data_IF_161772900379
#
_entry.id   IF_161772900379
#
_cell.length_a   1.000
_cell.length_b   1.000
_cell.length_c   1.000
_cell.angle_alpha   90.00
_cell.angle_beta   90.00
_cell.angle_gamma   90.00
#
_symmetry.space_group_name_H-M   'P 1'
#
loop_
_entity.id
_entity.type
_entity.pdbx_description
1 polymer ?
#
# COMPACT_ATOMS: atom_id res chain seq x y z
N UNK A 1 23.62 -12.93 8.83
CA UNK A 1 22.52 -13.80 9.03
C UNK A 1 21.36 -13.87 8.62
N UNK A 2 20.62 -13.97 8.51
CA UNK A 2 19.26 -14.15 7.93
C UNK A 2 17.95 -13.48 8.87
N UNK A 3 17.19 -13.13 8.33
CA UNK A 3 16.19 -11.86 9.06
C UNK A 3 15.69 -12.95 9.68
N UNK A 4 14.45 -12.58 10.77
CA UNK A 4 13.67 -13.20 11.48
C UNK A 4 12.38 -12.53 11.91
N UNK A 5 11.35 -13.45 11.10
CA UNK A 5 9.53 -12.94 11.52
C UNK A 5 9.19 -13.63 12.56
N UNK A 6 8.46 -12.67 13.58
CA UNK A 6 7.91 -12.71 14.60
C UNK A 6 6.16 -12.95 13.84
N UNK A 7 5.21 -14.02 14.26
CA UNK A 7 4.24 -14.02 13.49
C UNK A 7 2.96 -14.77 14.35
N UNK A 8 2.00 -13.87 14.30
CA UNK A 8 0.85 -13.92 15.26
C UNK A 8 0.50 -15.62 14.98
N UNK A 9 -0.17 -15.55 16.07
CA UNK A 9 -0.73 -17.31 16.41
C UNK A 9 -1.96 -17.65 15.16
N UNK A 10 -2.78 -16.70 15.36
CA UNK A 10 -3.68 -16.35 14.19
C UNK A 10 -3.00 -16.63 12.76
N UNK A 11 -2.23 -16.49 12.16
CA UNK A 11 -1.59 -16.47 11.34
C UNK A 11 -1.62 -17.92 10.78
N UNK A 12 -1.06 -19.24 11.72
CA UNK A 12 -0.44 -20.10 11.98
C UNK A 12 -1.63 -20.77 11.68
N UNK A 13 -3.02 -20.28 12.67
CA UNK A 13 -3.93 -20.74 12.16
C UNK A 13 -4.76 -20.85 11.03
N UNK A 14 -4.39 -19.69 10.56
CA UNK A 14 -5.36 -19.18 9.00
C UNK A 14 -4.68 -20.31 7.52
N UNK A 15 -3.31 -20.11 7.84
CA UNK A 15 -2.63 -20.76 6.83
C UNK A 15 -2.79 -22.66 7.12
N UNK A 16 -2.86 -22.82 8.64
CA UNK A 16 -3.28 -23.89 8.22
C UNK A 16 -4.61 -24.72 7.47
N UNK A 17 -5.49 -23.86 7.92
CA UNK A 17 -7.00 -23.84 7.32
C UNK A 17 -6.68 -24.08 6.09
N UNK A 18 -6.04 -23.01 5.12
CA UNK A 18 -6.35 -23.34 3.59
C UNK A 18 -5.30 -24.74 3.15
N UNK A 19 -4.13 -24.76 3.74
CA UNK A 19 -3.90 -26.57 3.75
C UNK A 19 -4.75 -27.60 3.69
N UNK A 20 -5.84 -27.40 4.40
CA UNK A 20 -6.64 -28.49 4.72
C UNK A 20 -7.62 -28.07 3.64
N UNK A 21 -7.89 -27.06 2.94
CA UNK A 21 -8.64 -26.90 2.27
C UNK A 21 -8.04 -27.20 0.64
N UNK A 22 -8.35 -27.99 0.15
CA UNK A 22 -6.86 -28.80 -1.02
C UNK A 22 -7.94 -28.45 -2.51
N UNK A 23 -7.44 -27.11 -3.00
CA UNK A 23 -7.82 -27.29 -4.65
C UNK A 23 -6.36 -26.56 -5.29
N UNK A 24 -5.64 -27.30 -5.38
CA UNK A 24 -4.61 -26.77 -6.40
C UNK A 24 -3.40 -25.58 -5.59
N UNK A 25 -3.05 -24.84 -6.22
CA UNK A 25 -1.41 -24.02 -5.15
C UNK A 25 -2.42 -22.34 -5.09
N UNK A 26 -2.42 -22.14 -3.46
CA UNK A 26 -3.14 -21.10 -3.43
C UNK A 26 -1.83 -20.07 -2.93
N UNK A 27 -2.09 -18.58 -3.75
CA UNK A 27 -1.26 -17.77 -3.17
C UNK A 27 -1.53 -16.72 -2.58
N UNK A 28 -0.97 -15.90 -1.49
CA UNK A 28 -1.28 -14.77 -0.94
C UNK A 28 -0.43 -13.79 -0.44
N UNK A 29 -1.01 -12.54 0.35
CA UNK A 29 0.13 -11.47 0.81
C UNK A 29 0.14 -11.89 2.43
N UNK A 30 1.33 -11.75 3.14
CA UNK A 30 1.40 -11.41 4.41
C UNK A 30 1.62 -10.09 4.40
N UNK A 31 1.05 -9.46 6.18
CA UNK A 31 0.98 -8.04 5.90
C UNK A 31 1.26 -7.60 7.23
N UNK A 32 2.07 -6.97 7.36
CA UNK A 32 2.90 -6.53 9.25
C UNK A 32 3.67 -5.27 9.28
N UNK A 33 4.57 -5.21 10.01
CA UNK A 33 5.42 -3.97 10.44
C UNK A 33 6.82 -4.47 9.96
N UNK A 34 7.67 -3.63 9.27
CA UNK A 34 9.27 -4.20 9.29
C UNK A 34 9.79 -3.61 10.38
N UNK A 35 11.16 -3.78 10.86
CA UNK A 35 11.92 -3.13 11.54
C UNK A 35 13.67 -3.57 11.03
N UNK A 36 14.35 -3.41 11.92
CA UNK A 36 15.81 -2.89 11.28
C UNK A 36 16.09 -4.09 11.93
N UNK A 37 15.74 -5.08 13.15
CA UNK A 37 16.39 -6.66 13.29
C UNK A 37 15.21 -7.27 13.08
N UNK A 38 14.00 -7.56 13.24
CA UNK A 38 12.77 -8.49 12.73
C UNK A 38 11.62 -7.78 12.54
N UNK A 39 11.45 -8.68 11.56
CA UNK A 39 9.62 -8.04 11.35
C UNK A 39 8.87 -9.02 12.00
N UNK A 40 7.65 -8.27 11.80
CA UNK A 40 5.99 -8.95 12.83
C UNK A 40 5.01 -8.82 11.69
N UNK A 41 4.79 -10.54 11.25
CA UNK A 41 3.60 -10.90 10.59
C UNK A 41 2.04 -10.82 11.64
N UNK A 42 1.41 -10.07 11.04
CA UNK A 42 0.00 -9.63 12.07
C UNK A 42 -1.18 -10.21 11.33
N UNK A 43 -0.84 -10.25 10.35
CA UNK A 43 -2.35 -11.05 9.06
C UNK A 43 -1.72 -11.91 7.66
N UNK A 44 -2.42 -12.72 6.78
CA UNK A 44 -2.32 -13.04 5.98
C UNK A 44 -3.47 -13.17 5.19
N UNK A 45 -3.56 -12.77 4.05
CA UNK A 45 -4.63 -12.63 3.19
C UNK A 45 -4.30 -13.87 2.17
N UNK A 46 -5.32 -14.41 2.16
CA UNK A 46 -5.19 -15.23 0.45
C UNK A 46 -5.82 -14.89 -0.86
N UNK A 47 -4.92 -14.77 -1.82
CA UNK A 47 -5.37 -13.86 -3.08
C UNK A 47 -6.49 -14.65 -3.53
N UNK A 48 -7.40 -13.72 -3.94
CA UNK A 48 -9.03 -14.52 -4.59
C UNK A 48 -9.29 -15.41 -5.50
N UNK A 49 -9.88 -16.60 -5.68
CA UNK A 49 -10.15 -16.83 -6.77
C UNK A 49 -10.65 -15.98 -8.07
N UNK A 50 -10.33 -16.27 -9.53
CA UNK A 50 -10.93 -15.50 -10.27
C UNK A 50 -12.43 -15.95 -10.59
N UNK A 51 -13.15 -15.51 -10.85
CA UNK A 51 -14.53 -16.27 -10.93
C UNK A 51 -15.06 -16.63 -12.40
N UNK A 52 -14.04 -16.18 -12.81
CA UNK A 52 -14.32 -16.75 -15.03
C UNK A 52 -12.81 -18.21 -14.58
N UNK A 53 -12.33 -18.37 -14.18
CA UNK A 53 -11.83 -20.08 -13.94
C UNK A 53 -11.31 -21.04 -13.45
N UNK A 54 -12.57 -21.33 -13.14
CA UNK A 54 -13.32 -22.81 -12.69
C UNK A 54 -12.80 -23.76 -14.28
N UNK A 55 -12.30 -23.20 -15.46
CA UNK A 55 -12.19 -24.70 -16.54
C UNK A 55 -10.57 -24.19 -16.55
N UNK A 56 -9.75 -23.42 -15.99
CA UNK A 56 -8.17 -23.51 -16.36
C UNK A 56 -7.68 -23.85 -15.38
N UNK A 57 -7.68 -25.05 -14.69
CA UNK A 57 -6.55 -25.96 -14.22
C UNK A 57 -5.14 -25.30 -14.42
N UNK A 58 -4.56 -24.39 -14.40
CA UNK A 58 -3.55 -24.19 -14.92
C UNK A 58 -2.51 -24.50 -13.01
N UNK A 59 -1.78 -25.20 -12.71
CA UNK A 59 -1.19 -25.39 -11.58
C UNK A 59 0.04 -24.05 -11.15
N UNK A 60 -0.49 -23.10 -12.04
CA UNK A 60 0.48 -21.72 -11.82
C UNK A 60 -0.12 -20.80 -11.39
N UNK A 61 0.68 -19.76 -10.62
CA UNK A 61 -0.65 -18.71 -9.73
C UNK A 61 -0.46 -17.82 -11.11
N UNK A 62 -1.50 -17.31 -10.68
CA UNK A 62 -1.92 -15.57 -12.32
C UNK A 62 -0.73 -14.72 -11.41
N UNK A 63 -0.04 -14.30 -12.22
CA UNK A 63 0.71 -13.15 -11.56
C UNK A 63 -0.08 -11.49 -11.10
N UNK A 64 -0.39 -11.47 -12.63
CA UNK A 64 -1.15 -10.08 -12.40
C UNK A 64 -2.09 -10.21 -11.65
N UNK A 65 -2.76 -11.30 -11.27
CA UNK A 65 -4.16 -11.46 -10.24
C UNK A 65 -3.49 -10.81 -8.78
N UNK A 66 -2.50 -11.63 -8.24
CA UNK A 66 -1.48 -11.40 -6.78
C UNK A 66 -1.19 -10.05 -7.22
N UNK A 67 -0.95 -9.56 -8.31
CA UNK A 67 -0.15 -8.31 -8.11
C UNK A 67 -1.51 -7.33 -7.73
N UNK A 68 -2.46 -7.21 -8.44
CA UNK A 68 -3.41 -6.40 -8.52
C UNK A 68 -4.55 -6.70 -6.74
N UNK A 69 -4.21 -7.93 -6.50
CA UNK A 69 -4.44 -7.83 -5.05
C UNK A 69 -3.68 -7.24 -4.62
N UNK A 70 -2.71 -7.33 -4.18
CA UNK A 70 -1.44 -6.77 -3.25
C UNK A 70 -1.60 -5.20 -3.47
N UNK A 71 -1.72 -4.34 -4.84
CA UNK A 71 -2.61 -3.01 -4.77
C UNK A 71 -3.50 -2.95 -3.85
N UNK A 72 -4.68 -3.40 -4.22
CA UNK A 72 -5.47 -3.41 -3.30
C UNK A 72 -5.78 -3.41 -1.69
N UNK A 73 -4.64 -4.53 -1.41
CA UNK A 73 -4.47 -4.55 -0.13
C UNK A 73 -3.54 -3.43 0.36
N UNK A 74 -2.58 -2.94 -0.49
CA UNK A 74 -1.40 -1.98 0.15
C UNK A 74 -2.40 -0.63 0.11
N UNK A 75 -3.67 -0.15 -0.44
CA UNK A 75 -4.60 0.93 -0.73
C UNK A 75 -5.14 0.85 0.69
N UNK A 76 -5.53 -0.27 1.55
CA UNK A 76 -6.54 -0.44 2.16
C UNK A 76 -5.70 -0.37 3.73
N UNK A 77 -4.19 -0.80 3.77
CA UNK A 77 -3.42 -0.38 5.31
C UNK A 77 -3.37 0.61 5.85
N UNK A 78 -3.23 0.50 7.21
CA UNK A 78 -3.17 1.97 8.20
C UNK A 78 -1.69 2.10 7.67
N UNK A 79 -0.74 3.23 8.26
CA UNK A 79 0.35 3.63 8.77
C UNK A 79 1.21 2.71 9.36
N UNK A 80 1.89 2.51 8.86
CA UNK A 80 2.81 1.40 9.55
C UNK A 80 2.42 -0.23 9.63
N UNK A 81 1.34 -0.35 8.64
CA UNK A 81 1.51 -1.45 8.35
C UNK A 81 1.75 -1.65 6.63
N UNK A 82 2.18 -2.66 5.92
CA UNK A 82 2.59 -2.53 4.87
C UNK A 82 2.69 -4.26 4.25
N UNK A 83 2.47 -4.76 2.96
CA UNK A 83 2.48 -5.75 2.51
C UNK A 83 4.48 -6.16 2.78
N UNK A 84 4.51 -7.33 3.77
CA UNK A 84 6.07 -8.03 4.01
C UNK A 84 6.46 -8.97 2.91
N UNK A 85 5.31 -9.37 2.33
CA UNK A 85 5.87 -10.37 1.11
C UNK A 85 4.68 -11.13 0.56
N UNK A 86 4.89 -12.81 0.11
CA UNK A 86 4.24 -13.22 -0.82
C UNK A 86 3.97 -14.55 0.11
N UNK A 87 3.01 -15.68 0.30
CA UNK A 87 2.59 -17.12 0.40
C UNK A 87 2.84 -17.68 -0.55
N UNK A 88 2.95 -18.52 -0.49
CA UNK A 88 2.16 -20.11 -1.42
C UNK A 88 2.34 -21.45 -0.92
N UNK A 89 0.92 -21.59 -0.74
CA UNK A 89 0.90 -23.19 -0.75
C UNK A 89 0.60 -24.80 -1.69
N UNK A 90 1.54 -25.03 -2.16
CA UNK A 90 1.51 -26.04 -3.05
C UNK A 90 1.97 -27.42 -2.80
N UNK A 91 1.92 -28.55 -3.17
CA UNK A 91 2.53 -29.79 -2.84
C UNK A 91 3.78 -29.95 -3.42
N UNK A 92 4.34 -28.83 -4.53
CA UNK A 92 5.68 -29.60 -5.09
C UNK A 92 6.49 -28.61 -4.54
N UNK A 93 7.65 -29.40 -4.15
CA UNK A 93 9.06 -28.32 -3.49
C UNK A 93 9.60 -28.06 -4.86
N UNK A 94 9.69 -27.25 -5.52
CA UNK A 94 10.57 -27.49 -6.90
C UNK A 94 11.42 -25.98 -6.83
N UNK A 95 12.60 -25.80 -7.70
CA UNK A 95 12.94 -24.51 -7.95
C UNK A 95 12.16 -23.81 -9.06
N UNK A 96 11.33 -24.28 -9.15
CA UNK A 96 10.38 -23.17 -10.25
C UNK A 96 9.42 -22.86 -9.10
N UNK A 97 8.98 -23.08 -8.25
CA UNK A 97 8.57 -22.52 -6.97
C UNK A 97 9.07 -21.63 -6.31
N UNK A 98 10.15 -21.54 -6.57
CA UNK A 98 10.84 -20.41 -5.50
C UNK A 98 11.13 -19.50 -6.43
N UNK A 99 11.62 -19.70 -8.13
CA UNK A 99 11.73 -18.77 -8.64
C UNK A 99 9.91 -17.98 -9.57
N UNK A 100 8.87 -18.83 -9.01
CA UNK A 100 7.75 -17.96 -9.22
C UNK A 100 7.66 -17.29 -7.92
N UNK A 101 7.85 -17.35 -6.43
CA UNK A 101 7.51 -16.76 -5.56
C UNK A 101 8.15 -15.41 -5.97
N UNK A 102 10.00 -15.65 -5.85
CA UNK A 102 10.63 -14.41 -6.45
C UNK A 102 10.15 -13.56 -7.37
N UNK A 103 9.87 -13.80 -8.31
CA UNK A 103 9.09 -13.04 -10.10
C UNK A 103 8.05 -12.07 -8.64
N UNK A 104 7.05 -13.33 -8.61
CA UNK A 104 5.99 -12.58 -7.82
C UNK A 104 6.58 -11.06 -6.71
N UNK A 105 7.06 -11.83 -5.82
CA UNK A 105 7.38 -10.59 -4.33
C UNK A 105 8.33 -8.85 -5.51
N UNK A 106 9.46 -9.59 -6.21
CA UNK A 106 9.53 -8.36 -7.07
C UNK A 106 8.37 -7.60 -7.74
N UNK A 107 7.42 -7.90 -8.57
CA UNK A 107 6.74 -7.48 -9.07
C UNK A 107 5.59 -6.91 -8.40
N UNK A 108 5.26 -7.26 -7.54
CA UNK A 108 4.15 -6.98 -6.12
C UNK A 108 5.27 -5.63 -5.97
N UNK A 109 6.43 -5.57 -5.16
CA UNK A 109 6.83 -4.69 -4.38
C UNK A 109 7.45 -3.50 -5.91
N UNK A 110 7.43 -4.01 -6.69
CA UNK A 110 8.15 -2.48 -7.81
C UNK A 110 6.76 -1.96 -8.08
N UNK A 111 5.27 -2.69 -7.86
CA UNK A 111 3.62 -1.87 -8.08
C UNK A 111 3.98 -1.13 -6.97
N UNK A 112 3.59 -1.64 -5.73
CA UNK A 112 3.49 -0.74 -4.48
C UNK A 112 4.54 0.09 -4.49
N UNK A 113 5.82 0.18 -4.67
CA UNK A 113 7.02 1.53 -4.37
C UNK A 113 6.84 2.40 -5.80
N UNK A 114 5.88 1.81 -6.74
CA UNK A 114 5.94 3.14 -7.94
C UNK A 114 4.65 4.08 -7.17
N UNK A 115 3.49 3.79 -6.62
CA UNK A 115 2.59 4.53 -6.26
C UNK A 115 2.67 5.35 -4.70
N UNK A 116 4.05 5.02 -4.09
CA UNK A 116 4.68 6.28 -3.09
C UNK A 116 4.91 7.41 -3.78
N UNK A 117 4.56 8.66 -3.10
CA UNK A 117 4.90 9.78 -3.31
C UNK A 117 5.56 10.43 -2.55
N UNK A 118 6.98 9.26 -1.33
CA UNK A 118 8.08 10.07 -1.17
C UNK A 118 9.50 8.80 -0.87
N UNK A 119 10.04 9.60 -0.93
CA UNK A 119 11.60 8.49 -1.71
C UNK A 119 11.47 7.37 0.01
N UNK A 120 12.27 6.69 -0.30
CA UNK A 120 12.68 5.53 0.42
C UNK A 120 13.74 6.06 1.47
N UNK A 121 13.74 6.31 2.86
CA UNK A 121 14.57 6.48 3.49
C UNK A 121 16.27 5.44 3.97
N UNK A 122 16.68 5.84 4.75
CA UNK A 122 17.95 4.80 4.75
C UNK A 122 18.16 4.18 5.43
N UNK A 123 16.91 4.22 6.37
CA UNK A 123 16.50 3.44 7.44
C UNK A 123 15.09 2.03 7.56
N UNK A 124 14.59 2.85 5.41
CA UNK A 124 13.16 1.46 4.88
C UNK A 124 14.34 -0.14 4.96
N UNK A 125 13.73 -0.96 5.41
CA UNK A 125 13.64 -2.24 5.23
C UNK A 125 13.51 -2.60 3.68
N UNK A 126 14.39 -3.19 3.14
CA UNK A 126 14.24 -3.24 1.61
C UNK A 126 14.07 -5.28 1.26
N UNK A 127 14.09 -5.75 2.63
CA UNK A 127 14.02 -7.56 2.23
C UNK A 127 12.73 -7.44 2.35
N UNK A 128 12.09 -8.44 1.72
CA UNK A 128 10.69 -9.16 1.51
C UNK A 128 10.47 -9.86 1.54
N UNK A 129 9.58 -11.15 2.20
CA UNK A 129 9.47 -12.19 2.52
C UNK A 129 8.86 -13.50 1.71
N UNK A 130 9.10 -14.27 1.59
CA UNK A 130 8.58 -15.66 0.74
C UNK A 130 8.54 -16.57 1.42
N UNK A 131 7.16 -16.99 1.50
CA UNK A 131 6.75 -18.35 2.34
C UNK A 131 6.11 -19.34 1.65
N UNK A 132 6.76 -20.69 1.87
CA UNK A 132 6.01 -21.59 0.87
C UNK A 132 6.13 -22.50 2.12
N UNK A 133 4.48 -23.20 1.89
CA UNK A 133 4.45 -24.29 2.72
C UNK A 133 3.71 -25.67 1.75
N UNK A 134 4.14 -26.43 2.09
CA UNK A 134 3.77 -28.24 1.58
C UNK A 134 3.20 -28.64 2.49
N UNK A 135 1.94 -28.61 1.98
CA UNK A 135 0.50 -29.45 3.00
C UNK A 135 0.86 -30.79 3.25
N UNK A 136 1.58 -31.72 2.00
CA UNK A 136 1.91 -32.78 2.67
C UNK A 136 2.79 -33.71 3.50
N UNK A 137 3.89 -32.37 3.67
CA UNK A 137 5.07 -32.57 3.89
C UNK A 137 5.38 -31.67 5.11
N UNK A 138 4.12 -30.71 5.34
CA UNK A 138 3.80 -29.83 6.94
C UNK A 138 5.56 -29.03 6.93
N UNK A 139 5.85 -29.14 5.23
CA UNK A 139 7.78 -28.28 5.68
C UNK A 139 7.45 -26.67 5.20
N UNK A 140 7.95 -25.90 6.00
CA UNK A 140 7.69 -24.39 5.62
C UNK A 140 8.60 -23.83 5.46
N UNK A 141 9.04 -23.11 3.91
CA UNK A 141 10.06 -22.80 3.77
C UNK A 141 9.93 -20.99 3.41
N UNK A 142 11.00 -20.43 4.91
CA UNK A 142 10.90 -19.19 4.68
C UNK A 142 11.63 -18.68 4.31
N UNK A 143 12.38 -17.61 3.11
CA UNK A 143 13.29 -17.03 2.61
C UNK A 143 12.73 -15.29 2.41
N UNK A 144 13.86 -14.80 2.48
CA UNK A 144 13.97 -13.06 2.06
C UNK A 144 14.71 -12.76 0.76
N UNK A 145 14.48 -11.68 0.04
CA UNK A 145 14.72 -11.22 -0.93
C UNK A 145 15.11 -9.66 -0.73
N UNK A 146 16.10 -8.98 -0.88
CA UNK A 146 16.38 -7.87 -1.28
C UNK A 146 15.91 -6.92 -2.65
N UNK A 147 14.84 -6.28 -2.56
CA UNK A 147 14.17 -6.31 -3.27
C UNK A 147 14.84 -5.25 -4.19
N UNK A 148 15.31 -4.37 -3.75
CA UNK A 148 15.94 -3.45 -4.40
C UNK A 148 17.49 -3.62 -5.32
N UNK A 149 17.82 -4.91 -4.68
CA UNK A 149 18.82 -5.49 -6.12
C UNK A 149 18.22 -6.61 -7.07
N UNK A 150 17.87 -6.47 -8.15
CA UNK A 150 17.32 -7.78 -8.94
C UNK A 150 18.24 -9.08 -8.85
N UNK A 151 19.33 -8.89 -8.26
CA UNK A 151 19.99 -10.27 -8.44
C UNK A 151 20.10 -10.74 -7.15
N UNK A 152 19.57 -10.00 -6.16
CA UNK A 152 19.46 -10.84 -4.32
C UNK A 152 18.81 -12.26 -5.04
N UNK A 153 19.69 -13.14 -4.44
CA UNK A 153 19.66 -14.35 -3.42
C UNK A 153 18.86 -14.77 -2.96
N UNK A 154 18.49 -15.42 -2.66
CA UNK A 154 17.01 -16.02 -1.61
C UNK A 154 18.28 -16.31 -0.16
N UNK A 155 17.78 -15.29 0.69
CA UNK A 155 18.61 -16.19 1.78
C UNK A 155 17.74 -16.66 2.91
N UNK A 156 17.69 -17.86 3.77
CA UNK A 156 16.74 -18.20 4.45
C UNK A 156 16.78 -17.24 5.75
N UNK A 157 15.68 -17.48 6.06
CA UNK A 157 15.23 -16.66 6.79
C UNK A 157 14.17 -17.26 8.54
N UNK A 158 14.57 -17.34 9.71
CA UNK A 158 14.17 -17.50 11.04
C UNK A 158 12.02 -17.14 10.67
N UNK A 159 11.62 -18.64 11.09
CA UNK A 159 9.24 -18.16 10.88
C UNK A 159 9.71 -18.84 12.30
N UNK A 160 8.76 -17.67 13.64
CA UNK A 160 8.77 -18.12 14.55
C UNK A 160 7.01 -17.44 15.11
N UNK A 161 6.21 -18.47 15.28
CA UNK A 161 4.94 -18.05 15.91
C UNK A 161 5.24 -17.72 16.80
N UNK A 162 5.07 -16.55 17.80
CA UNK A 162 4.42 -15.67 18.80
C UNK A 162 3.46 -15.60 19.51
N UNK A 163 2.57 -15.62 20.55
CA UNK A 163 1.26 -15.28 20.89
C UNK A 163 1.38 -13.73 21.46
N UNK A 164 0.24 -13.23 21.03
CA UNK A 164 0.37 -11.74 21.35
C UNK A 164 1.31 -10.95 20.53
N UNK A 165 1.41 -10.88 19.51
CA UNK A 165 1.99 -10.27 18.30
C UNK A 165 1.74 -8.71 18.33
N UNK A 166 0.62 -8.77 18.62
CA UNK A 166 -0.40 -7.02 18.44
C UNK A 166 -0.47 -6.50 19.80
N UNK A 167 0.30 -7.10 20.32
CA UNK A 167 -0.24 -6.99 22.61
C UNK A 167 0.58 -5.31 22.29
N UNK A 168 1.74 -5.56 21.66
CA UNK A 168 2.70 -4.47 22.31
C UNK A 168 2.20 -3.30 21.35
N UNK A 169 1.95 -3.54 20.21
CA UNK A 169 1.18 -2.18 19.72
C UNK A 169 0.39 -1.01 19.90
N UNK A 170 1.46 0.31 19.63
CA UNK A 170 0.46 1.45 20.00
C UNK A 170 0.36 2.07 18.53
N UNK A 171 -1.32 2.86 18.61
CA UNK A 171 -1.78 3.86 18.00
C UNK A 171 -1.76 5.22 17.65
N UNK A 172 -1.58 5.83 16.78
CA UNK A 172 -1.44 6.89 16.81
C UNK A 172 -2.12 7.73 15.74
N UNK A 173 -2.86 8.69 16.23
CA UNK A 173 -3.28 9.25 14.84
C UNK A 173 -3.35 10.70 14.99
N UNK A 174 -3.80 10.82 13.39
CA UNK A 174 -3.81 13.02 13.39
C UNK A 174 -5.24 13.14 12.55
N UNK A 175 -5.18 14.08 12.62
CA UNK A 175 -6.26 14.81 11.51
C UNK A 175 -5.96 16.14 10.68
N UNK A 176 -5.64 15.99 9.54
CA UNK A 176 -5.14 17.62 8.62
C UNK A 176 -6.61 17.55 7.48
N UNK A 177 -6.63 18.80 7.41
CA UNK A 177 -7.53 19.33 6.25
C UNK A 177 -6.10 19.68 5.06
N UNK A 178 -6.81 18.81 4.01
CA UNK A 178 -6.63 19.30 2.24
C UNK A 178 -7.33 19.80 2.28
N UNK A 179 -6.58 21.00 1.78
CA UNK A 179 -6.97 22.02 0.28
C UNK A 179 -6.11 22.34 -0.63
N UNK A 180 -6.14 21.95 -1.55
CA UNK A 180 -5.28 21.73 -2.97
C UNK A 180 -5.50 22.36 -4.05
N UNK A 181 -5.10 23.00 -5.08
CA UNK A 181 -5.66 23.67 -6.06
C UNK A 181 -4.62 23.51 -7.17
N UNK A 182 -4.93 22.15 -7.86
CA UNK A 182 -4.29 21.65 -9.23
C UNK A 182 -4.11 22.72 -9.99
N UNK A 183 -3.21 23.43 -10.53
CA UNK A 183 -3.41 24.15 -12.05
C UNK A 183 -3.28 23.28 -13.18
N UNK A 184 -4.16 23.12 -14.16
CA UNK A 184 -4.16 22.50 -15.43
C UNK A 184 -3.40 22.83 -16.68
N UNK A 185 -2.44 22.62 -17.37
CA UNK A 185 -2.20 23.03 -18.58
C UNK A 185 -2.88 23.94 -19.47
N UNK A 186 -3.03 24.81 -20.30
CA UNK A 186 -3.56 25.40 -21.49
C UNK A 186 -3.96 24.71 -22.57
N UNK A 187 -3.40 23.19 -22.55
CA UNK A 187 -3.72 21.99 -23.66
C UNK A 187 -4.38 21.29 -23.45
N UNK A 188 -6.21 21.64 -23.93
CA UNK A 188 -6.72 20.72 -24.13
C UNK A 188 -6.99 19.13 -23.77
N UNK A 189 -5.41 18.20 -23.97
CA UNK A 189 -5.22 17.04 -24.42
C UNK A 189 -5.58 16.11 -22.75
N UNK A 190 -6.74 15.62 -22.78
CA UNK A 190 -7.23 14.50 -22.04
C UNK A 190 -6.45 14.29 -20.93
N UNK A 191 -7.65 13.16 -20.38
CA UNK A 191 -7.48 12.61 -18.78
C UNK A 191 -5.80 12.38 -17.92
N UNK A 192 -4.85 12.08 -19.11
CA UNK A 192 -3.61 11.79 -19.10
C UNK A 192 -2.93 13.16 -18.75
N UNK A 193 -3.37 14.23 -19.02
CA UNK A 193 -2.44 15.55 -18.76
C UNK A 193 -2.58 15.26 -17.57
N UNK A 194 -4.29 15.42 -17.01
CA UNK A 194 -4.18 15.58 -15.71
C UNK A 194 -3.74 14.75 -14.65
N UNK A 195 -3.95 13.39 -15.39
CA UNK A 195 -3.20 12.66 -13.93
C UNK A 195 -1.63 12.48 -13.69
N UNK A 196 -1.16 13.44 -14.67
CA UNK A 196 -0.06 13.57 -14.60
C UNK A 196 0.52 15.20 -13.89
N UNK A 197 -0.33 16.04 -13.99
CA UNK A 197 -0.44 17.28 -13.10
C UNK A 197 -0.62 16.83 -11.73
N UNK A 198 -1.73 16.30 -11.48
CA UNK A 198 -1.93 15.58 -10.34
C UNK A 198 -0.77 15.32 -9.40
N UNK A 199 -0.40 13.98 -10.30
CA UNK A 199 0.77 13.35 -9.60
C UNK A 199 1.87 14.40 -9.27
N UNK A 200 2.16 15.59 -10.08
CA UNK A 200 3.01 16.85 -9.97
C UNK A 200 2.67 17.05 -8.74
N UNK A 201 1.71 17.66 -8.43
CA UNK A 201 0.94 18.25 -7.90
C UNK A 201 1.04 17.62 -6.20
N UNK A 202 0.57 16.63 -6.16
CA UNK A 202 0.65 15.56 -5.17
C UNK A 202 2.05 15.08 -4.84
N UNK A 203 3.00 15.05 -5.27
CA UNK A 203 4.72 14.79 -4.87
C UNK A 203 4.80 16.54 -4.51
N UNK A 204 4.90 17.69 -5.04
CA UNK A 204 5.28 18.44 -4.28
C UNK A 204 4.14 18.57 -2.50
N UNK A 205 3.06 18.37 -2.77
CA UNK A 205 2.44 18.45 -1.30
C UNK A 205 3.08 17.58 -0.56
N UNK A 206 3.22 16.46 -0.90
CA UNK A 206 3.80 14.81 -0.19
C UNK A 206 5.54 15.62 0.62
N UNK A 207 6.02 16.29 -0.21
CA UNK A 207 7.43 16.96 0.04
C UNK A 207 7.27 17.91 1.87
N UNK A 208 6.05 18.54 1.28
CA UNK A 208 5.67 19.91 1.90
C UNK A 208 5.40 19.14 3.18
N UNK A 209 4.51 18.30 3.23
CA UNK A 209 4.19 17.38 4.14
C UNK A 209 5.60 17.07 5.14
N UNK A 210 6.12 16.10 4.34
CA UNK A 210 7.40 15.53 4.95
C UNK A 210 8.44 15.95 5.61
N UNK A 211 8.63 17.68 5.00
CA UNK A 211 9.70 18.27 5.58
C UNK A 211 8.77 19.31 6.76
N UNK A 212 7.48 19.15 7.09
CA UNK A 212 6.78 19.81 7.81
C UNK A 212 7.22 19.42 9.18
N UNK A 213 7.01 20.50 10.24
CA UNK A 213 7.06 20.05 11.69
C UNK A 213 5.82 19.14 12.44
N UNK A 214 5.93 18.20 12.73
CA UNK A 214 4.84 17.55 13.59
C UNK A 214 4.98 17.71 15.03
N UNK A 215 3.85 18.25 15.39
CA UNK A 215 3.41 18.52 17.01
C UNK A 215 2.84 17.47 17.51
N UNK A 216 3.47 16.50 18.36
CA UNK A 216 3.03 15.70 19.39
C UNK A 216 2.46 16.04 20.15
N UNK A 217 0.85 16.14 20.51
CA UNK A 217 0.23 16.50 21.48
C UNK A 217 0.20 18.28 21.99
N UNK A 218 0.65 19.03 20.79
CA UNK A 218 0.98 20.01 20.62
C UNK A 218 1.86 20.81 20.78
N UNK A 219 3.22 19.69 21.28
CA UNK A 219 4.57 19.89 21.60
C UNK A 219 5.35 19.68 20.30
N UNK A 220 6.39 20.33 20.00
CA UNK A 220 7.78 19.58 19.32
C UNK A 220 8.22 19.10 20.30
N UNK A 221 8.55 17.57 20.43
CA UNK A 221 8.99 16.84 20.69
C UNK A 221 10.41 16.27 20.17
N UNK A 222 11.33 15.86 21.05
CA UNK A 222 12.59 15.73 20.08
C UNK A 222 12.67 14.25 19.65
N UNK A 223 13.03 14.23 18.05
CA UNK A 223 13.12 13.26 17.42
C UNK A 223 13.14 11.57 18.42
N UNK A 224 14.07 11.39 18.76
CA UNK A 224 14.56 10.17 19.97
C UNK A 224 13.72 10.11 21.44
N UNK A 225 12.65 11.09 21.80
CA UNK A 225 11.65 11.08 22.81
C UNK A 225 10.64 9.78 22.39
N UNK A 226 10.82 9.05 23.77
CA UNK A 226 9.63 8.30 23.37
C UNK A 226 8.44 8.71 23.91
N UNK A 227 7.25 8.49 23.26
CA UNK A 227 5.55 8.86 23.06
C UNK A 227 4.95 8.83 24.29
N UNK A 228 4.56 9.47 24.76
CA UNK A 228 3.69 9.35 25.60
C UNK A 228 2.50 10.96 25.54
N UNK A 229 1.11 10.67 25.22
CA UNK A 229 0.10 10.80 24.38
C UNK A 229 -0.72 11.83 24.91
N UNK A 230 -1.40 12.79 23.66
CA UNK A 230 -1.79 13.92 24.01
C UNK A 230 -2.46 14.69 22.24
N UNK A 231 -2.89 15.90 22.32
CA UNK A 231 -3.60 16.16 21.20
C UNK A 231 -3.44 17.83 20.55
N UNK A 232 -3.35 17.47 19.04
CA UNK A 232 -2.95 18.28 17.65
C UNK A 232 -3.40 20.22 17.15
N UNK A 233 -2.88 20.97 16.90
CA UNK A 233 -3.56 22.11 16.04
C UNK A 233 -2.99 22.67 14.89
N UNK A 234 -3.69 22.98 14.01
CA UNK A 234 -2.74 22.99 12.32
C UNK A 234 -2.61 24.66 11.57
N UNK A 235 -2.28 24.47 10.29
CA UNK A 235 -1.22 25.58 10.04
C UNK A 235 -1.50 25.29 8.16
N UNK A 236 -1.63 26.68 7.77
CA UNK A 236 -2.23 26.80 7.00
C UNK A 236 -0.67 27.52 5.42
N UNK A 237 -1.13 27.12 4.41
CA UNK A 237 0.25 27.44 3.29
C UNK A 237 -0.20 28.45 2.23
N UNK A 238 0.66 29.37 1.86
CA UNK A 238 0.57 30.86 0.85
C UNK A 238 0.69 30.34 -0.34
N UNK A 239 -0.28 31.21 -0.97
CA UNK A 239 -0.42 31.52 -2.64
C UNK A 239 0.35 31.77 -3.77
N UNK A 240 0.80 31.03 -5.06
CA UNK A 240 1.33 30.92 -5.73
C UNK A 240 0.50 31.54 -7.00
N UNK A 241 0.84 32.66 -8.18
CA UNK A 241 -0.15 32.67 -9.06
C UNK A 241 0.26 32.10 -9.89
N UNK A 242 -0.16 31.61 -10.95
CA UNK A 242 0.42 30.63 -12.31
C UNK A 242 -0.70 30.82 -13.34
N UNK A 243 -0.14 30.86 -14.83
CA UNK A 243 -1.07 31.31 -15.80
C UNK A 243 -1.67 29.51 -16.02
N UNK A 244 -3.03 29.28 -15.78
CA UNK A 244 -3.29 28.00 -16.19
C UNK A 244 -4.41 27.83 -17.34
N UNK A 245 -5.07 26.62 -17.63
CA UNK A 245 -5.87 26.26 -18.79
C UNK A 245 -6.96 26.16 -18.23
N UNK A 246 -7.10 25.81 -16.43
CA UNK A 246 -8.08 25.24 -15.60
C UNK A 246 -7.35 25.10 -14.38
N UNK A 247 -8.48 24.85 -13.68
CA UNK A 247 -7.79 24.08 -12.05
C UNK A 247 -8.72 22.73 -12.03
N UNK A 248 -7.79 22.03 -10.54
CA UNK A 248 -8.33 21.09 -9.96
C UNK A 248 -8.28 20.99 -8.46
N UNK A 249 -9.52 21.24 -7.75
CA UNK A 249 -9.71 21.68 -6.25
C UNK A 249 -9.47 20.20 -5.56
N UNK A 250 -8.57 19.91 -4.93
CA UNK A 250 -8.83 18.98 -3.55
C UNK A 250 -8.72 19.07 -2.46
N UNK A 251 -10.05 18.81 -1.62
CA UNK A 251 -10.64 19.39 -0.75
C UNK A 251 -11.33 18.09 0.65
N UNK A 252 -10.79 18.13 1.72
CA UNK A 252 -11.56 17.22 2.48
C UNK A 252 -10.71 17.34 3.63
N UNK A 253 -11.08 16.54 4.71
CA UNK A 253 -9.89 16.38 6.06
C UNK A 253 -10.24 14.38 5.65
N UNK A 254 -8.64 14.26 6.92
CA UNK A 254 -8.20 12.98 6.81
C UNK A 254 -8.07 12.90 7.98
N UNK A 255 -8.68 11.75 8.69
CA UNK A 255 -8.34 10.75 9.73
C UNK A 255 -7.34 9.59 9.58
N UNK A 256 -6.03 10.37 9.57
CA UNK A 256 -4.67 9.36 9.44
C UNK A 256 -4.46 7.95 10.72
N UNK A 257 -4.61 7.08 10.74
CA UNK A 257 -4.16 6.42 11.93
C UNK A 257 -2.76 5.42 11.87
N UNK A 258 -1.52 5.07 12.34
CA UNK A 258 -0.56 4.62 12.36
C UNK A 258 -0.05 4.06 13.74
N UNK A 259 -0.08 2.65 13.49
CA UNK A 259 0.36 1.30 14.65
C UNK A 259 1.59 1.61 14.14
N UNK A 260 2.27 1.13 15.91
CA UNK A 260 3.67 1.31 15.99
C UNK A 260 3.90 0.02 16.96
N UNK A 261 4.69 -1.19 16.75
CA UNK A 261 5.33 -2.62 17.47
C UNK A 261 6.94 -1.71 17.93
N UNK A 262 6.57 -1.07 18.87
CA UNK A 262 7.79 -1.12 19.92
C UNK A 262 6.88 -0.65 21.06
N UNK A 263 7.75 -1.69 22.04
CA UNK A 263 7.06 -0.94 23.98
C UNK A 263 7.61 0.16 24.17
N UNK A 264 8.11 0.95 23.50
CA UNK A 264 8.80 2.50 23.39
C UNK A 264 9.00 3.31 22.09
N UNK A 265 7.92 3.65 21.15
CA UNK A 265 7.99 3.75 20.12
C UNK A 265 8.90 5.51 20.04
N UNK A 266 9.33 5.81 19.13
CA UNK A 266 10.28 6.84 19.13
C UNK A 266 9.59 8.03 17.94
N UNK A 267 9.43 9.21 18.57
CA UNK A 267 8.69 10.15 17.89
C UNK A 267 8.95 10.46 16.42
N UNK A 268 10.38 9.84 16.09
CA UNK A 268 10.78 9.76 14.33
C UNK A 268 9.43 8.61 13.96
N UNK A 269 9.65 7.80 14.59
CA UNK A 269 8.61 6.85 13.94
C UNK A 269 7.43 7.16 13.53
N UNK A 270 6.49 7.27 14.65
CA UNK A 270 5.16 8.26 14.41
C UNK A 270 5.37 9.27 13.90
N UNK A 271 6.20 9.83 13.86
CA UNK A 271 5.87 11.37 12.20
C UNK A 271 5.95 10.64 11.36
N UNK A 272 6.91 9.99 11.02
CA UNK A 272 7.59 8.94 9.58
C UNK A 272 6.14 8.19 9.41
N UNK A 273 5.56 7.31 10.07
CA UNK A 273 4.38 6.55 9.39
C UNK A 273 2.88 7.28 9.35
N UNK A 274 2.79 8.56 10.51
CA UNK A 274 1.84 9.08 9.97
C UNK A 274 2.09 9.92 8.61
N UNK A 275 2.91 10.66 8.17
CA UNK A 275 3.01 11.43 7.17
C UNK A 275 3.17 10.47 6.01
N UNK A 276 3.46 9.41 5.95
CA UNK A 276 3.33 8.52 4.96
C UNK A 276 1.75 8.05 4.64
N UNK A 277 0.97 8.07 5.77
CA UNK A 277 0.01 7.39 5.77
C UNK A 277 -1.30 8.56 5.23
N UNK A 278 -1.00 9.31 5.55
CA UNK A 278 -1.48 11.10 5.39
C UNK A 278 -1.37 10.82 3.95
N UNK A 279 -0.18 11.03 3.36
CA UNK A 279 0.10 10.71 1.88
C UNK A 279 -0.11 9.91 1.09
N UNK A 280 -0.48 8.90 1.69
CA UNK A 280 -1.00 7.64 0.72
C UNK A 280 -2.35 7.26 0.85
N UNK A 281 -3.13 8.00 1.84
CA UNK A 281 -4.44 8.06 1.72
C UNK A 281 -5.05 9.32 0.62
N UNK A 282 -4.22 10.70 0.42
CA UNK A 282 -4.45 11.12 -0.75
C UNK A 282 -3.89 10.54 -1.64
N UNK A 283 -3.32 10.14 -1.75
CA UNK A 283 -2.91 9.79 -3.04
C UNK A 283 -3.36 8.66 -3.72
N UNK A 284 -4.45 7.81 -2.75
CA UNK A 284 -4.88 6.72 -3.39
C UNK A 284 -6.19 7.17 -3.83
N UNK A 285 -6.74 8.20 -2.78
CA UNK A 285 -7.99 8.67 -3.43
C UNK A 285 -8.11 9.58 -4.34
N UNK A 286 -6.99 10.27 -4.47
CA UNK A 286 -7.07 11.18 -5.97
C UNK A 286 -6.96 9.68 -7.25
N UNK A 287 -5.94 8.66 -7.05
CA UNK A 287 -5.72 7.79 -7.96
C UNK A 287 -7.17 7.39 -8.28
N UNK A 288 -8.07 6.70 -7.65
CA UNK A 288 -9.36 6.07 -7.38
C UNK A 288 -10.20 7.21 -8.17
N UNK A 289 -10.14 8.20 -7.97
CA UNK A 289 -10.85 8.91 -8.41
C UNK A 289 -10.82 9.16 -10.42
N UNK A 290 -9.69 9.30 -10.33
CA UNK A 290 -8.60 9.44 -12.01
C UNK A 290 -8.81 8.09 -12.53
N UNK A 291 -9.05 6.78 -11.88
CA UNK A 291 -9.06 5.45 -12.36
C UNK A 291 -10.94 5.73 -12.81
N UNK A 292 -11.73 6.29 -12.20
CA UNK A 292 -12.98 6.19 -12.20
C UNK A 292 -13.70 7.35 -13.21
N UNK A 293 -12.72 8.19 -13.22
CA UNK A 293 -13.30 8.73 -14.64
C UNK A 293 -12.94 8.62 -15.72
N UNK A 294 -11.69 7.75 -15.88
CA UNK A 294 -11.22 6.63 -17.37
C UNK A 294 -12.23 5.97 -17.56
N UNK A 295 -12.41 5.17 -16.52
CA UNK A 295 -13.38 3.99 -17.05
C UNK A 295 -14.85 4.30 -17.51
N UNK A 296 -15.29 5.71 -17.17
CA UNK A 296 -16.44 6.39 -17.46
C UNK A 296 -16.25 7.24 -18.90
N UNK A 297 -15.22 7.66 -19.18
CA UNK A 297 -14.92 7.79 -20.59
C UNK A 297 -14.46 6.41 -21.47
N UNK A 298 -14.77 5.59 -21.30
CA UNK A 298 -14.30 4.46 -22.00
C UNK A 298 -15.88 3.91 -22.51
N UNK A 299 -16.51 3.96 -21.14
CA UNK A 299 -17.80 3.02 -21.28
C UNK A 299 -18.53 4.52 -22.04
N UNK A 300 -18.62 5.71 -22.33
CA UNK A 300 -19.09 7.22 -22.69
C UNK A 300 -18.59 6.67 -24.22
N UNK A 301 -17.30 6.11 -24.40
CA UNK A 301 -17.00 6.04 -26.10
C UNK A 301 -17.26 4.72 -26.43
N UNK A 302 -17.35 3.65 -25.43
CA UNK A 302 -18.48 2.51 -26.18
C UNK A 302 -19.64 2.90 -26.56
N UNK A 303 -20.31 3.52 -25.51
CA UNK A 303 -21.91 3.94 -26.01
C UNK A 303 -22.37 4.64 -27.03
N UNK A 304 -21.56 5.67 -27.51
CA UNK A 304 -21.05 6.81 -28.37
C UNK A 304 -21.31 6.19 -29.91
N UNK A 305 -20.75 4.83 -29.92
CA UNK A 305 -20.91 4.03 -31.35
C UNK A 305 -22.52 3.56 -31.62
N UNK A 306 -22.97 3.83 -30.48
CA UNK A 306 -24.78 3.64 -30.41
C UNK A 306 -25.66 4.79 -30.43
N UNK A 307 -25.03 6.21 -29.96
CA UNK A 307 -26.08 7.18 -30.17
C UNK A 307 -24.94 8.60 -30.26
N UNK A 308 -25.02 8.60 -32.07
CA UNK A 308 -24.46 9.69 -32.45
C UNK A 308 -25.92 10.35 -33.37
N UNK A 309 -26.81 10.94 -31.89
CA UNK A 309 -27.81 11.91 -32.64
C UNK A 309 -28.07 13.12 -31.43
N UNK A 310 -27.76 14.45 -31.71
CA UNK A 310 -28.06 15.41 -31.00
C UNK A 310 -27.35 15.75 -29.63
N UNK A 311 -26.79 17.02 -29.48
CA UNK A 311 -26.99 17.77 -28.50
C UNK A 311 -26.00 17.68 -27.56
N UNK A 312 -25.13 19.47 -28.21
CA UNK A 312 -23.88 20.06 -26.83
C UNK A 312 -24.77 20.48 -25.66
N UNK A 313 -23.97 19.62 -24.47
CA UNK A 313 -24.01 20.23 -23.54
C UNK A 313 -22.77 20.26 -22.64
N UNK A 314 -22.13 21.64 -22.00
CA UNK A 314 -21.42 22.11 -21.74
C UNK A 314 -21.90 21.50 -20.08
N UNK A 315 -21.72 20.57 -19.36
CA UNK A 315 -21.71 20.12 -17.73
C UNK A 315 -20.43 20.82 -16.69
N UNK A 316 -20.89 21.44 -16.14
CA UNK A 316 -19.88 21.91 -14.96
C UNK A 316 -20.23 20.65 -13.69
N UNK A 317 -19.32 19.92 -13.19
CA UNK A 317 -19.78 18.95 -12.45
C UNK A 317 -19.31 19.60 -11.15
N UNK A 318 -19.73 19.60 -9.83
CA UNK A 318 -19.61 19.65 -8.42
C UNK A 318 -19.54 18.44 -8.16
N UNK A 319 -18.46 17.60 -7.73
CA UNK A 319 -18.68 16.43 -6.83
C UNK A 319 -18.29 16.98 -5.34
N UNK A 320 -19.79 16.95 -4.46
CA UNK A 320 -20.06 16.64 -3.02
C UNK A 320 -20.45 15.24 -2.95
N UNK A 321 -19.73 14.59 -2.25
CA UNK A 321 -20.01 13.62 -1.28
C UNK A 321 -19.49 13.63 -0.02
N UNK A 322 -20.72 13.86 0.77
CA UNK A 322 -21.52 13.85 2.27
C UNK A 322 -20.46 12.37 2.69
N UNK A 323 -19.86 13.31 3.64
CA UNK A 323 -18.70 11.83 4.75
C UNK A 323 -19.73 11.49 5.96
N UNK A 324 -19.41 10.61 6.01
CA UNK A 324 -19.44 9.43 8.02
C UNK A 324 -18.03 8.57 7.59
#
# INVERSE_FOLDING_TARGET
MGRSYIVEDAVEGYLSKLCEQQAGSITGLLIGQSSTQRDFVVTATRTPQKEESAAAAGNSPDKEWVIEHARQVSRMLPGGLSVLGVFIITDTDSKDTLTTVRQLVFAVENLISSEHLWNPADDDVTDCVTLHVNPKTRKTFCRTFDVKDPKSMAKPADWKYQSGVCSSWSMVSCCINVDMLVPLPDNRTGTESMDTSLKEELKVWAHQLESGVCLIDGKKLAEDTELTGGQVDDQRLTDVVQRCGGSVSIRGAIHSRAYLHSNKPKVKLAEKLLKRDVVSTVATRVQMLLEELLTSEEESKGSSKVKRQTGTHTHVRKLTSLLH
#
